data_IF_732751143543
#
_entry.id   IF_732751143543
#
_cell.length_a   1.000
_cell.length_b   1.000
_cell.length_c   1.000
_cell.angle_alpha   90.00
_cell.angle_beta   90.00
_cell.angle_gamma   90.00
#
_symmetry.space_group_name_H-M   'P 1'
#
loop_
_entity.id
_entity.type
_entity.pdbx_description
1 polymer ?
#
# COMPACT_ATOMS: atom_id res chain seq x y z
N UNK A 1 -7.67 -17.53 0.81
CA UNK A 1 -6.65 -16.80 1.65
C UNK A 1 -7.53 -16.64 2.80
N UNK A 2 -7.05 -17.29 4.34
CA UNK A 2 -8.37 -17.28 5.05
C UNK A 2 -8.03 -16.28 5.98
N UNK A 3 -9.30 -15.41 6.39
CA UNK A 3 -9.47 -14.33 6.94
C UNK A 3 -8.17 -14.56 8.82
N UNK A 4 -7.71 -15.84 9.19
CA UNK A 4 -6.87 -15.69 10.18
C UNK A 4 -5.27 -14.57 9.55
N UNK A 5 -5.06 -14.73 8.57
CA UNK A 5 -3.79 -14.30 8.52
C UNK A 5 -3.83 -12.82 8.23
N UNK A 6 -4.82 -12.37 8.10
CA UNK A 6 -5.00 -10.88 8.08
C UNK A 6 -5.38 -10.41 9.40
N UNK A 7 -5.60 -11.23 10.38
CA UNK A 7 -5.78 -10.87 11.55
C UNK A 7 -4.26 -10.72 12.43
N UNK A 8 -3.60 -11.36 12.05
CA UNK A 8 -2.23 -11.69 12.78
C UNK A 8 -1.41 -10.66 11.88
N UNK A 9 -1.76 -9.88 10.96
CA UNK A 9 -0.76 -8.82 10.14
C UNK A 9 -1.01 -7.53 10.69
N UNK A 10 -2.32 -7.20 10.93
CA UNK A 10 -3.08 -6.37 11.44
C UNK A 10 -2.28 -5.61 13.43
N UNK A 11 -2.18 -7.35 13.77
CA UNK A 11 -1.61 -7.22 14.99
C UNK A 11 0.12 -6.40 15.64
N UNK A 12 0.28 -7.25 13.91
CA UNK A 12 1.92 -6.61 14.34
C UNK A 12 2.24 -4.97 13.69
N UNK A 13 1.20 -4.55 13.00
CA UNK A 13 1.39 -3.00 12.95
C UNK A 13 0.83 -2.22 14.13
N UNK A 14 0.27 -2.96 15.23
CA UNK A 14 0.01 -2.09 15.85
C UNK A 14 1.08 -1.65 17.39
N UNK A 15 2.16 -1.97 17.13
CA UNK A 15 3.24 -1.99 18.28
C UNK A 15 3.79 -0.68 18.31
N UNK A 16 4.08 -0.19 17.01
CA UNK A 16 4.33 1.08 16.48
C UNK A 16 3.15 2.19 16.84
N UNK A 17 3.13 3.42 17.65
CA UNK A 17 2.33 4.46 18.03
C UNK A 17 1.78 5.30 16.42
N UNK A 18 2.67 5.32 15.48
CA UNK A 18 2.45 5.91 14.27
C UNK A 18 1.46 5.37 13.60
N UNK A 19 1.85 3.32 13.59
CA UNK A 19 1.12 2.76 12.82
C UNK A 19 -0.28 2.81 13.46
N UNK A 20 -0.66 3.18 14.48
CA UNK A 20 -1.72 3.20 15.14
C UNK A 20 -2.60 4.28 14.48
N UNK A 21 -1.55 5.27 14.21
CA UNK A 21 -2.60 6.77 13.66
C UNK A 21 -2.66 6.59 12.30
N UNK A 22 -2.28 5.93 11.97
CA UNK A 22 -2.61 5.29 10.39
C UNK A 22 -3.54 4.02 10.24
N UNK A 23 -3.72 3.39 10.86
CA UNK A 23 -4.71 2.53 11.15
C UNK A 23 -5.78 2.99 11.36
N UNK A 24 -5.70 3.64 12.33
CA UNK A 24 -6.98 4.81 12.86
C UNK A 24 -7.71 5.85 12.45
N UNK A 25 -6.86 6.35 11.30
CA UNK A 25 -7.36 6.87 10.11
C UNK A 25 -8.09 6.36 8.83
N UNK A 26 -7.40 5.15 8.57
CA UNK A 26 -7.55 4.25 7.60
C UNK A 26 -9.57 3.62 8.07
N UNK A 27 -9.74 3.54 9.16
CA UNK A 27 -10.68 2.65 10.19
C UNK A 27 -11.90 3.57 9.94
N UNK A 28 -11.75 5.13 9.94
CA UNK A 28 -12.66 5.92 10.56
C UNK A 28 -13.35 6.44 8.85
N UNK A 29 -11.96 6.58 8.15
CA UNK A 29 -12.88 7.60 6.85
C UNK A 29 -12.39 6.37 6.11
N UNK A 30 -12.11 5.08 5.45
CA UNK A 30 -12.13 4.44 4.65
C UNK A 30 -10.84 5.01 3.49
N UNK A 31 -10.31 6.01 3.95
CA UNK A 31 -9.56 6.90 2.98
C UNK A 31 -8.51 7.63 3.70
N UNK A 32 -7.18 7.96 3.83
CA UNK A 32 -5.46 8.14 3.86
C UNK A 32 -6.10 10.13 3.96
N UNK A 33 -5.80 10.54 4.79
CA UNK A 33 -5.17 12.03 4.97
C UNK A 33 -4.03 11.64 3.80
N UNK A 34 -3.75 13.04 2.90
CA UNK A 34 -2.73 13.53 2.43
C UNK A 34 -1.16 13.17 2.76
N UNK A 35 -1.20 13.87 4.18
CA UNK A 35 -0.12 13.06 4.99
C UNK A 35 0.25 11.37 5.07
N UNK A 36 -0.38 11.01 5.49
CA UNK A 36 -0.46 9.65 5.92
C UNK A 36 -0.04 8.71 4.36
N UNK A 37 -0.82 9.24 3.24
CA UNK A 37 -0.75 8.91 1.96
C UNK A 37 0.74 9.05 1.76
N UNK A 38 1.35 10.07 1.69
CA UNK A 38 2.84 10.44 1.27
C UNK A 38 3.38 9.36 2.08
N UNK A 39 3.17 9.19 3.76
CA UNK A 39 4.37 8.36 4.58
C UNK A 39 4.19 7.10 3.91
N UNK A 40 3.21 6.44 3.78
CA UNK A 40 3.17 5.29 2.97
C UNK A 40 4.10 4.83 1.99
N UNK A 41 3.66 6.11 1.06
CA UNK A 41 4.20 5.97 -0.35
C UNK A 41 6.17 6.04 -0.15
N UNK A 42 6.21 6.78 0.56
CA UNK A 42 7.70 6.94 0.90
C UNK A 42 8.19 5.84 1.75
N UNK A 43 7.75 4.76 2.69
CA UNK A 43 7.87 3.60 3.03
C UNK A 43 8.06 2.89 2.05
N UNK A 44 7.03 2.36 1.16
CA UNK A 44 7.10 1.63 0.20
C UNK A 44 8.43 1.56 -1.29
N UNK A 45 8.23 3.26 -0.99
CA UNK A 45 9.70 3.55 -1.90
C UNK A 45 11.01 3.63 -1.45
N UNK A 46 11.11 3.29 -0.12
CA UNK A 46 12.27 2.69 0.75
C UNK A 46 12.55 1.51 0.71
N UNK A 47 11.86 0.32 0.38
CA UNK A 47 11.69 -1.12 0.91
C UNK A 47 11.90 -1.27 -0.60
N UNK A 48 11.28 -0.76 -1.95
CA UNK A 48 11.72 -0.71 -2.90
C UNK A 48 12.71 -0.79 -3.47
N UNK A 49 13.59 0.61 -2.87
CA UNK A 49 14.83 1.12 -2.89
C UNK A 49 16.01 0.13 -2.73
N UNK A 50 15.57 -0.63 -1.49
CA UNK A 50 16.40 -0.91 -0.37
C UNK A 50 16.73 -2.74 -0.94
N UNK A 51 15.08 -3.34 -1.45
CA UNK A 51 14.89 -4.79 -1.92
C UNK A 51 15.36 -5.10 -3.83
N UNK A 52 15.01 -4.03 -4.33
CA UNK A 52 15.60 -3.94 -5.39
C UNK A 52 16.71 -2.87 -6.27
N UNK A 53 17.43 -2.08 -5.77
CA UNK A 53 18.05 -1.07 -6.03
C UNK A 53 16.92 0.26 -6.09
N UNK A 54 18.10 1.14 -7.17
CA UNK A 54 17.22 2.68 -7.52
C UNK A 54 16.13 2.28 -8.58
N UNK A 55 16.41 1.33 -9.58
CA UNK A 55 15.97 1.49 -10.89
C UNK A 55 15.32 -0.31 -10.53
N UNK A 56 14.06 0.30 -10.01
CA UNK A 56 13.12 -1.37 -9.86
C UNK A 56 12.73 -1.32 -11.70
N UNK A 57 12.37 -2.64 -12.10
CA UNK A 57 11.70 -3.47 -13.31
C UNK A 57 10.16 -2.50 -13.30
N UNK A 58 9.81 -2.88 -14.53
CA UNK A 58 7.99 -2.53 -14.35
C UNK A 58 6.98 -3.58 -13.89
N UNK A 59 7.74 -5.10 -13.82
CA UNK A 59 7.29 -5.98 -13.11
C UNK A 59 7.25 -5.84 -11.52
N UNK A 60 8.12 -5.11 -10.97
CA UNK A 60 8.52 -5.09 -9.37
C UNK A 60 7.52 -3.96 -8.83
N UNK A 61 7.59 -2.90 -9.46
CA UNK A 61 6.48 -1.75 -9.49
C UNK A 61 5.10 -2.17 -10.05
N UNK A 62 4.97 -3.27 -10.60
CA UNK A 62 3.52 -3.29 -11.00
C UNK A 62 3.01 -4.39 -9.34
N UNK A 63 3.93 -5.44 -8.66
CA UNK A 63 3.99 -5.81 -7.69
C UNK A 63 3.93 -5.23 -6.53
N UNK A 64 4.29 -3.80 -6.25
CA UNK A 64 4.28 -2.89 -5.37
C UNK A 64 2.53 -2.25 -5.52
N UNK A 65 2.30 -2.21 -6.60
CA UNK A 65 1.05 -1.02 -6.60
C UNK A 65 -0.22 -1.90 -7.08
N UNK A 66 0.30 -2.91 -7.09
CA UNK A 66 -0.77 -4.33 -6.36
C UNK A 66 -1.23 -4.51 -4.92
N UNK A 67 -0.30 -4.64 -4.44
CA UNK A 67 -0.38 -4.42 -2.73
C UNK A 67 -0.82 -3.76 -2.80
N UNK A 68 -0.97 -2.36 -3.11
CA UNK A 68 -0.96 -1.05 -2.27
C UNK A 68 -2.45 -1.25 -2.33
N UNK A 69 -3.24 -1.66 -3.92
CA UNK A 69 -4.62 -1.12 -4.44
C UNK A 69 -5.34 -2.28 -3.51
N UNK A 70 -5.01 -3.60 -3.19
CA UNK A 70 -5.30 -4.86 -2.23
C UNK A 70 -5.99 -4.35 -1.10
N UNK A 71 -4.52 -3.50 -0.30
CA UNK A 71 -4.98 -3.21 1.12
C UNK A 71 -5.80 -1.77 1.11
N UNK A 72 -5.50 -1.14 0.13
CA UNK A 72 -6.09 0.13 0.11
C UNK A 72 -6.95 0.43 -1.10
N UNK A 73 -8.51 -0.84 -1.19
CA UNK A 73 -9.27 -0.87 -2.22
C UNK A 73 -9.29 1.04 -2.74
N UNK A 74 -9.71 1.37 -2.04
CA UNK A 74 -9.95 3.11 -2.59
C UNK A 74 -9.09 3.54 -3.18
N UNK A 75 -7.74 3.16 -3.44
CA UNK A 75 -6.71 3.97 -4.28
C UNK A 75 -6.67 3.05 -5.75
N UNK A 76 -7.64 2.12 -5.77
CA UNK A 76 -7.55 1.32 -7.22
C UNK A 76 -8.27 2.29 -7.91
N UNK A 77 -7.55 2.93 -9.27
CA UNK A 77 -7.58 3.89 -10.50
C UNK A 77 -9.14 2.94 -11.30
N UNK A 78 -10.25 3.76 -10.96
CA UNK A 78 -11.32 3.08 -11.84
C UNK A 78 -11.40 2.64 -13.09
N UNK A 79 -10.56 3.89 -13.87
CA UNK A 79 -10.77 3.66 -15.03
C UNK A 79 -9.32 2.85 -15.89
N UNK A 80 -8.25 2.15 -15.49
CA UNK A 80 -7.36 1.28 -15.54
C UNK A 80 -8.16 -0.14 -15.51
N UNK A 81 -7.99 -1.30 -16.54
CA UNK A 81 -8.42 -2.18 -16.52
C UNK A 81 -7.56 -3.34 -15.19
N UNK A 82 -6.41 -2.88 -14.44
CA UNK A 82 -5.85 -3.56 -13.50
C UNK A 82 -5.89 -2.52 -12.45
N UNK A 83 -6.41 -1.82 -12.31
CA UNK A 83 -7.08 -0.61 -11.43
C UNK A 83 -5.47 0.29 -10.74
N UNK A 84 -4.41 -0.20 -11.23
CA UNK A 84 -2.94 -0.21 -10.60
C UNK A 84 -2.28 0.07 -11.75
N UNK A 85 -2.17 0.54 -12.95
CA UNK A 85 -1.58 0.62 -13.82
C UNK A 85 -2.33 0.79 -15.31
N UNK A 86 -1.75 2.25 -15.78
CA UNK A 86 -1.88 2.52 -17.24
C UNK A 86 -1.27 1.63 -18.32
N UNK A 87 -2.16 1.05 -18.70
CA UNK A 87 -1.28 0.46 -20.07
C UNK A 87 -1.13 1.00 -20.99
N UNK A 88 0.19 2.23 -20.92
CA UNK A 88 0.78 2.49 -21.91
C UNK A 88 1.51 1.60 -22.80
N UNK A 89 1.22 1.50 -24.33
CA UNK A 89 1.41 0.93 -25.10
C UNK A 89 2.68 1.22 -25.04
#
# INVERSE_FOLDING_TARGET
>A
MCEKDTAKEMVELQENPGDREILKDYNSVRSLSHRSRRQLVDLLVSDMSETHGQMPSRKQKESYALRIITLFSSLKDPFSQKGYTNQAS
#
